data_IF_186868358981
#
_entry.id   IF_186868358981
#
_cell.length_a   1.000
_cell.length_b   1.000
_cell.length_c   1.000
_cell.angle_alpha   90.00
_cell.angle_beta   90.00
_cell.angle_gamma   90.00
#
_symmetry.space_group_name_H-M   'P 1'
#
loop_
_entity.id
_entity.type
_entity.pdbx_description
1 polymer ?
#
# COMPACT_ATOMS: atom_id res chain seq x y z
N UNK A 1 -57.15 -29.56 -23.81
CA UNK A 1 -56.36 -29.01 -24.99
C UNK A 1 -56.33 -27.36 -24.58
N UNK A 2 -55.32 -26.79 -23.98
CA UNK A 2 -53.85 -26.79 -24.59
C UNK A 2 -54.03 -26.73 -25.91
N UNK A 3 -53.03 -25.44 -26.48
CA UNK A 3 -52.31 -24.55 -26.68
C UNK A 3 -52.17 -24.18 -27.35
N UNK A 4 -51.48 -22.34 -26.72
CA UNK A 4 -50.87 -21.49 -27.88
C UNK A 4 -49.92 -20.75 -26.81
N UNK A 5 -48.82 -20.72 -26.50
CA UNK A 5 -47.33 -20.23 -26.64
C UNK A 5 -47.23 -19.05 -26.19
N UNK A 6 -46.46 -19.21 -25.30
CA UNK A 6 -46.11 -18.44 -24.45
C UNK A 6 -44.28 -18.17 -24.38
N UNK A 7 -44.27 -17.11 -25.57
CA UNK A 7 -42.45 -16.68 -25.78
C UNK A 7 -42.66 -15.33 -25.90
N UNK A 8 -42.52 -14.93 -24.71
CA UNK A 8 -41.88 -13.68 -24.27
C UNK A 8 -41.56 -13.36 -23.06
N UNK A 9 -40.93 -13.83 -22.28
CA UNK A 9 -40.66 -13.62 -20.80
C UNK A 9 -39.45 -13.14 -20.34
N UNK A 10 -38.87 -11.79 -21.00
CA UNK A 10 -37.55 -11.47 -20.19
C UNK A 10 -37.06 -11.51 -19.31
N UNK A 11 -35.89 -11.60 -18.53
CA UNK A 11 -35.01 -11.28 -17.96
C UNK A 11 -35.56 -10.76 -16.80
N UNK A 12 -35.93 -11.16 -16.00
CA UNK A 12 -36.12 -11.47 -14.21
C UNK A 12 -35.92 -11.73 -13.69
N UNK A 13 -35.62 -13.00 -13.87
CA UNK A 13 -34.77 -13.95 -12.77
C UNK A 13 -33.63 -13.99 -11.64
N UNK A 14 -33.96 -12.79 -10.69
CA UNK A 14 -33.42 -13.00 -9.53
C UNK A 14 -32.19 -12.61 -9.50
N UNK A 15 -31.85 -11.12 -9.75
CA UNK A 15 -30.86 -10.51 -9.53
C UNK A 15 -30.73 -9.84 -7.76
N UNK A 16 -31.38 -11.32 -6.97
CA UNK A 16 -31.62 -10.92 -5.19
C UNK A 16 -30.57 -11.50 -4.60
N UNK A 17 -29.06 -11.26 -4.95
CA UNK A 17 -27.51 -11.04 -3.80
C UNK A 17 -27.51 -9.79 -3.56
N UNK A 18 -27.75 -8.86 -3.78
CA UNK A 18 -27.50 -7.52 -3.06
C UNK A 18 -27.96 -7.60 -1.54
N UNK A 19 -27.06 -7.83 -1.26
CA UNK A 19 -26.59 -7.07 0.53
C UNK A 19 -25.33 -7.57 0.85
N UNK A 20 -25.01 -6.02 1.16
CA UNK A 20 -23.06 -5.98 2.37
C UNK A 20 -22.13 -5.48 0.90
N UNK A 21 -22.31 -5.24 0.28
CA UNK A 21 -21.06 -4.05 -0.35
C UNK A 21 -20.78 -2.86 0.56
N UNK A 22 -19.59 -3.42 0.81
CA UNK A 22 -19.25 -2.08 2.22
C UNK A 22 -19.11 -0.32 1.47
N UNK A 23 -19.76 0.10 1.51
CA UNK A 23 -20.23 1.77 1.25
C UNK A 23 -19.18 2.34 0.96
N UNK A 24 -17.95 2.34 1.81
CA UNK A 24 -16.78 2.98 1.05
C UNK A 24 -16.10 2.25 -0.39
N UNK A 25 -16.50 0.81 -0.40
CA UNK A 25 -16.02 -0.18 -1.55
C UNK A 25 -17.13 0.14 -2.61
N UNK A 26 -16.41 1.53 -3.53
CA UNK A 26 -16.66 1.32 -4.70
C UNK A 26 -15.71 0.38 -5.73
N UNK A 27 -16.75 -0.67 -5.98
CA UNK A 27 -15.71 -1.36 -7.27
C UNK A 27 -15.86 -1.16 -8.26
N UNK A 28 -16.36 -0.06 -8.90
CA UNK A 28 -15.83 0.81 -10.07
C UNK A 28 -14.69 1.66 -10.02
N UNK A 29 -14.31 2.06 -9.23
CA UNK A 29 -13.26 3.27 -8.26
C UNK A 29 -11.89 1.91 -8.34
N UNK A 30 -12.65 0.89 -7.60
CA UNK A 30 -11.48 0.17 -7.02
C UNK A 30 -11.08 -0.54 -8.55
N UNK A 31 -11.69 -1.01 -9.85
CA UNK A 31 -11.54 -1.32 -10.82
C UNK A 31 -11.00 -0.56 -11.89
N UNK A 32 -11.01 0.86 -11.36
CA UNK A 32 -10.06 2.23 -12.06
C UNK A 32 -9.07 2.29 -11.94
N UNK A 33 -8.33 1.71 -10.79
CA UNK A 33 -7.16 1.64 -10.23
C UNK A 33 -5.97 0.27 -9.91
N UNK A 34 -6.96 -0.97 -10.07
CA UNK A 34 -6.14 -2.13 -10.43
C UNK A 34 -6.35 -2.81 -11.13
N UNK A 35 -5.61 -4.19 -12.03
CA UNK A 35 -5.60 -4.46 -12.74
C UNK A 35 -6.78 -5.55 -12.92
N UNK A 36 -7.62 -6.10 -13.69
CA UNK A 36 -9.21 -6.70 -13.35
C UNK A 36 -8.76 -7.98 -12.53
N UNK A 37 -7.62 -8.74 -12.74
CA UNK A 37 -7.27 -10.04 -12.02
C UNK A 37 -7.11 -9.28 -10.44
N UNK A 38 -6.43 -8.46 -10.05
CA UNK A 38 -6.67 -7.97 -9.00
C UNK A 38 -7.71 -7.09 -8.31
N UNK A 39 -8.36 -6.45 -9.02
CA UNK A 39 -9.78 -5.93 -9.23
C UNK A 39 -10.96 -7.52 -8.35
N UNK A 40 -10.90 -8.08 -9.61
CA UNK A 40 -11.24 -9.47 -9.07
C UNK A 40 -10.87 -10.12 -7.95
N UNK A 41 -9.81 -10.09 -7.48
CA UNK A 41 -9.41 -11.10 -6.39
C UNK A 41 -10.55 -9.76 -5.28
N UNK A 42 -10.19 -9.14 -4.92
CA UNK A 42 -10.78 -7.77 -3.75
C UNK A 42 -11.66 -7.69 -4.21
N UNK A 43 -12.48 -8.38 -4.83
CA UNK A 43 -14.30 -8.32 -4.95
C UNK A 43 -14.12 -9.50 -4.43
N UNK A 44 -13.69 -10.83 -4.67
CA UNK A 44 -14.18 -12.24 -3.84
C UNK A 44 -13.52 -12.92 -3.00
N UNK A 45 -11.77 -12.45 -2.33
CA UNK A 45 -11.22 -12.73 -1.68
C UNK A 45 -11.36 -11.34 -0.18
N UNK A 46 -12.52 -11.64 0.95
CA UNK A 46 -12.59 -11.40 2.01
C UNK A 46 -11.15 -10.70 2.50
N UNK A 47 -9.98 -11.80 2.28
CA UNK A 47 -8.47 -11.02 2.65
C UNK A 47 -7.68 -10.45 1.92
N UNK A 48 -7.97 -10.03 0.93
CA UNK A 48 -7.21 -9.26 0.09
C UNK A 48 -6.82 -8.09 0.74
N UNK A 49 -5.21 -7.89 0.61
CA UNK A 49 -4.36 -6.47 1.76
C UNK A 49 -5.08 -5.67 0.31
N UNK A 50 -5.35 -5.76 -0.80
CA UNK A 50 -6.29 -4.08 -1.49
C UNK A 50 -7.64 -3.46 -0.83
N UNK A 51 -8.42 -4.45 -0.63
CA UNK A 51 -9.58 -4.52 -0.16
C UNK A 51 -9.36 -3.92 1.35
N UNK A 52 -8.50 -4.15 1.87
CA UNK A 52 -8.24 -3.69 3.35
C UNK A 52 -8.03 -2.16 3.58
N UNK A 53 -7.08 -2.11 2.43
CA UNK A 53 -5.47 -0.77 1.99
C UNK A 53 -6.93 0.12 1.51
N UNK A 54 -7.60 -0.17 0.57
CA UNK A 54 -8.63 0.48 0.37
C UNK A 54 -9.60 0.97 1.12
N UNK A 55 -10.12 0.30 1.91
CA UNK A 55 -11.16 0.03 3.43
C UNK A 55 -10.65 1.82 4.23
N UNK A 56 -9.03 1.14 4.90
CA UNK A 56 -9.04 2.30 5.31
C UNK A 56 -8.64 3.25 5.08
N UNK A 57 -7.39 3.57 3.79
CA UNK A 57 -6.63 4.69 3.37
C UNK A 57 -7.90 5.59 2.99
N UNK A 58 -9.09 4.74 1.97
CA UNK A 58 -9.36 6.01 1.04
C UNK A 58 -10.87 6.58 2.40
N UNK A 59 -10.74 5.94 3.45
CA UNK A 59 -11.70 6.80 4.47
C UNK A 59 -10.98 7.63 5.00
N UNK A 60 -9.21 7.95 5.18
CA UNK A 60 -8.21 8.61 5.55
C UNK A 60 -8.52 9.96 4.33
N UNK A 61 -8.41 9.80 2.84
CA UNK A 61 -8.15 10.81 1.89
C UNK A 61 -9.65 10.89 2.45
N UNK A 62 -10.35 10.97 2.37
CA UNK A 62 -12.30 11.48 2.16
C UNK A 62 -12.35 12.35 3.13
N UNK A 63 -11.46 12.33 3.93
CA UNK A 63 -11.90 13.10 5.79
C UNK A 63 -11.62 14.92 5.28
N UNK A 64 -12.38 15.64 6.16
CA UNK A 64 -12.78 16.98 5.79
C UNK A 64 -11.93 18.00 6.25
N UNK A 65 -11.09 17.44 7.77
CA UNK A 65 -10.62 17.41 8.51
C UNK A 65 -8.90 17.26 8.19
N UNK A 66 -8.03 18.16 7.35
CA UNK A 66 -6.62 18.29 6.95
C UNK A 66 -5.85 17.82 8.39
N UNK A 67 -6.33 18.54 9.39
CA UNK A 67 -5.43 19.28 10.49
C UNK A 67 -5.25 17.68 11.38
N UNK A 68 -6.46 16.96 11.37
CA UNK A 68 -6.96 15.89 12.44
C UNK A 68 -6.20 14.40 11.53
N UNK A 69 -6.20 14.48 10.15
CA UNK A 69 -6.11 13.87 9.11
C UNK A 69 -4.35 13.07 9.17
N UNK A 70 -3.55 14.55 9.10
CA UNK A 70 -2.51 15.24 9.45
C UNK A 70 -1.84 14.63 10.42
N UNK A 71 -2.23 14.92 11.82
CA UNK A 71 -1.89 14.16 13.20
C UNK A 71 -2.36 12.58 13.41
N UNK A 72 -3.17 11.66 13.05
CA UNK A 72 -3.09 10.58 12.78
C UNK A 72 -2.51 10.36 11.91
N UNK A 73 -2.14 10.62 10.88
CA UNK A 73 -1.26 9.68 9.75
C UNK A 73 0.36 10.30 10.48
N UNK A 74 0.80 10.85 11.32
CA UNK A 74 1.66 10.84 12.02
C UNK A 74 2.45 9.39 12.90
N UNK A 75 1.55 8.45 13.09
CA UNK A 75 1.58 6.70 13.22
C UNK A 75 2.60 6.22 11.91
N UNK A 76 2.53 6.65 10.69
CA UNK A 76 2.96 5.91 9.61
C UNK A 76 4.05 7.12 8.88
N UNK A 77 4.36 8.31 9.16
CA UNK A 77 4.82 8.99 8.46
C UNK A 77 5.73 10.20 9.39
N UNK A 78 5.81 9.78 10.85
CA UNK A 78 6.14 10.11 12.00
C UNK A 78 5.86 11.93 12.23
N UNK A 79 6.36 12.19 13.17
CA UNK A 79 6.18 13.65 14.14
C UNK A 79 6.39 14.92 13.01
N UNK A 80 7.19 14.61 11.45
CA UNK A 80 6.89 15.47 10.65
C UNK A 80 5.66 15.78 10.01
N UNK A 81 4.66 15.00 9.76
CA UNK A 81 3.06 14.90 9.19
C UNK A 81 2.42 16.07 9.38
N UNK A 82 2.30 17.07 8.62
CA UNK A 82 1.72 18.32 8.90
C UNK A 82 0.89 18.41 7.70
N UNK A 83 -0.38 19.23 7.97
CA UNK A 83 -0.95 19.67 6.54
C UNK A 83 -0.58 20.61 5.75
N UNK A 84 -0.98 20.64 4.45
CA UNK A 84 -1.64 19.88 3.28
C UNK A 84 -1.42 18.23 3.61
N UNK A 85 -2.12 17.05 3.87
CA UNK A 85 -1.68 15.86 3.29
C UNK A 85 -2.47 15.42 2.05
N UNK A 86 -1.64 14.93 1.15
CA UNK A 86 -2.52 14.14 0.55
C UNK A 86 -1.59 12.57 0.53
N UNK A 87 -3.28 11.73 0.28
CA UNK A 87 -2.81 9.89 0.20
C UNK A 87 -2.73 9.38 -0.97
N UNK A 88 -2.55 8.47 -1.49
CA UNK A 88 -2.44 8.13 -2.42
C UNK A 88 -2.39 6.65 -2.59
N UNK A 89 -3.56 5.74 -2.81
CA UNK A 89 -3.69 4.84 -2.79
C UNK A 89 -3.31 4.23 -4.41
N UNK A 90 -1.86 3.19 -4.44
CA UNK A 90 -1.75 2.98 -5.44
C UNK A 90 -1.66 1.25 -5.46
N UNK A 91 -2.35 0.76 -6.55
CA UNK A 91 -2.40 -0.34 -6.80
C UNK A 91 -2.28 -1.39 -7.93
N UNK A 92 -1.60 -0.23 -8.77
CA UNK A 92 -1.49 -0.81 -10.37
C UNK A 92 -1.66 0.06 -11.62
N UNK A 93 -2.83 0.83 -11.66
CA UNK A 93 -3.51 1.23 -12.91
C UNK A 93 -3.61 2.71 -12.35
N UNK A 94 -2.89 3.66 -13.05
CA UNK A 94 -3.44 5.19 -13.61
C UNK A 94 -4.06 6.06 -12.97
N UNK A 95 -2.86 6.94 -12.62
CA UNK A 95 -2.56 7.96 -12.26
C UNK A 95 -1.85 8.45 -10.88
N UNK A 96 -0.39 9.08 -11.36
CA UNK A 96 0.64 9.45 -10.62
C UNK A 96 1.39 8.42 -10.10
N UNK A 97 2.86 8.78 -9.56
CA UNK A 97 4.25 8.68 -10.21
C UNK A 97 4.08 6.95 -9.56
N UNK A 98 4.19 6.11 -9.96
CA UNK A 98 5.60 5.17 -9.74
C UNK A 98 6.58 5.28 -9.60
N UNK A 99 7.70 4.97 -8.79
CA UNK A 99 8.54 4.97 -8.23
C UNK A 99 9.87 4.50 -8.85
N UNK A 100 10.07 4.91 -9.94
CA UNK A 100 11.29 4.53 -10.98
C UNK A 100 12.22 4.22 -10.50
N UNK A 101 13.46 3.48 -10.49
CA UNK A 101 14.70 3.44 -9.82
C UNK A 101 15.71 4.43 -10.70
N UNK A 102 16.32 5.18 -9.97
CA UNK A 102 17.45 6.23 -10.44
C UNK A 102 17.88 5.39 -11.19
N UNK A 103 18.80 6.49 -12.14
CA UNK A 103 19.38 6.34 -13.57
C UNK A 103 20.54 5.85 -13.37
N UNK A 104 20.99 6.60 -11.92
CA UNK A 104 22.20 6.16 -11.71
C UNK A 104 22.45 4.65 -10.99
N UNK A 105 21.21 4.15 -9.96
CA UNK A 105 21.68 2.25 -9.90
C UNK A 105 21.08 1.78 -10.84
N UNK A 106 20.36 2.17 -11.87
CA UNK A 106 20.39 0.95 -13.52
C UNK A 106 21.58 1.19 -14.05
N UNK A 107 22.42 2.20 -13.98
CA UNK A 107 23.75 2.10 -14.74
C UNK A 107 24.59 1.28 -13.80
N UNK A 108 24.99 1.27 -12.15
CA UNK A 108 25.46 0.41 -11.61
C UNK A 108 25.27 -0.88 -11.83
N UNK A 109 23.96 -0.87 -11.71
CA UNK A 109 23.74 -2.63 -11.88
C UNK A 109 23.71 -3.09 -13.30
N UNK A 110 23.98 -2.28 -14.38
CA UNK A 110 24.02 -2.61 -15.71
C UNK A 110 25.69 -2.77 -15.67
N UNK A 111 26.49 -2.19 -15.16
CA UNK A 111 27.97 -2.22 -15.31
C UNK A 111 27.89 -3.52 -14.12
N UNK A 112 27.65 -3.58 -12.90
CA UNK A 112 27.70 -5.20 -12.58
C UNK A 112 27.63 -6.75 -13.15
N UNK A 113 26.07 -6.09 -13.77
CA UNK A 113 25.60 -7.26 -14.64
C UNK A 113 26.71 -7.50 -15.86
N UNK A 114 27.35 -6.36 -16.65
CA UNK A 114 28.29 -6.69 -17.71
C UNK A 114 29.47 -7.07 -17.01
N UNK A 115 29.90 -6.92 -16.10
CA UNK A 115 31.33 -6.93 -15.28
C UNK A 115 30.98 -8.93 -14.85
N UNK A 116 29.51 -9.50 -14.07
CA UNK A 116 29.40 -10.85 -14.44
C UNK A 116 28.71 -11.76 -15.54
N UNK A 117 29.36 -11.17 -17.01
CA UNK A 117 28.52 -11.84 -18.06
C UNK A 117 27.07 -11.25 -18.32
N UNK A 118 26.54 -10.98 -17.70
CA UNK A 118 24.83 -10.50 -18.15
C UNK A 118 24.43 -9.78 -18.79
N UNK A 119 23.12 -9.71 -19.38
CA UNK A 119 22.75 -8.83 -20.35
C UNK A 119 22.00 -7.85 -20.24
N UNK A 120 21.19 -6.81 -21.08
CA UNK A 120 20.94 -5.83 -20.74
C UNK A 120 18.76 -6.51 -20.02
N UNK A 121 19.01 -7.32 -20.52
CA UNK A 121 16.91 -8.02 -19.81
C UNK A 121 17.27 -8.54 -18.40
N UNK A 122 18.79 -9.00 -18.09
CA UNK A 122 18.92 -8.91 -16.68
C UNK A 122 18.82 -7.75 -15.95
N UNK A 123 19.00 -6.72 -16.57
CA UNK A 123 18.86 -5.14 -16.00
C UNK A 123 17.17 -4.85 -15.83
N UNK A 124 16.76 -5.50 -16.59
CA UNK A 124 15.02 -5.02 -16.84
C UNK A 124 14.22 -5.19 -15.96
N UNK A 125 14.05 -5.62 -14.50
CA UNK A 125 13.43 -6.27 -13.47
C UNK A 125 14.40 -5.03 -12.48
N UNK A 126 15.61 -4.40 -12.65
CA UNK A 126 15.95 -3.63 -11.93
C UNK A 126 15.44 -2.08 -12.33
N UNK A 127 14.87 -2.21 -12.99
CA UNK A 127 14.76 -0.81 -14.01
C UNK A 127 13.52 -0.71 -13.75
N UNK A 128 12.07 -1.50 -13.61
CA UNK A 128 10.96 -1.63 -13.62
C UNK A 128 10.86 -0.33 -12.30
N UNK A 129 9.48 -0.19 -12.16
CA UNK A 129 8.86 0.84 -11.37
C UNK A 129 8.30 0.07 -9.84
N UNK A 130 8.85 0.31 -8.89
CA UNK A 130 8.45 -0.15 -7.62
C UNK A 130 6.98 0.38 -7.40
N UNK A 131 6.30 -0.99 -6.79
CA UNK A 131 4.78 -0.70 -6.83
C UNK A 131 4.62 -0.23 -4.93
N UNK A 132 3.82 0.96 -4.55
CA UNK A 132 3.73 1.40 -2.99
C UNK A 132 2.35 1.37 -3.23
N UNK A 133 1.56 0.51 -2.63
CA UNK A 133 0.29 0.50 -2.19
C UNK A 133 -0.19 1.59 -1.63
N UNK A 134 0.57 2.47 -0.38
CA UNK A 134 -0.07 3.30 -0.07
C UNK A 134 1.35 4.67 -0.14
N UNK A 135 0.72 5.99 -0.13
CA UNK A 135 1.88 7.01 -0.58
C UNK A 135 1.33 8.02 0.39
N UNK A 136 2.13 8.96 1.07
CA UNK A 136 2.27 10.05 1.59
C UNK A 136 2.49 11.11 1.35
N UNK A 137 2.06 12.14 1.18
CA UNK A 137 2.83 13.34 0.77
C UNK A 137 2.14 14.54 1.71
N UNK A 138 3.37 15.24 2.38
CA UNK A 138 3.25 16.37 3.34
C UNK A 138 4.36 17.35 3.39
N UNK A 139 4.41 18.55 4.09
CA UNK A 139 5.24 19.23 3.21
C UNK A 139 6.86 19.22 3.63
N UNK A 140 6.93 18.29 4.93
CA UNK A 140 8.33 17.89 5.66
C UNK A 140 8.18 16.51 5.22
N UNK A 141 7.83 15.60 4.84
CA UNK A 141 7.51 13.99 5.05
C UNK A 141 7.36 13.65 3.32
N UNK A 142 8.09 12.49 2.94
CA UNK A 142 7.36 11.43 1.96
C UNK A 142 7.22 10.28 2.92
N UNK A 143 5.92 9.70 2.57
CA UNK A 143 6.08 8.29 3.30
C UNK A 143 5.48 7.25 2.52
N UNK A 144 6.21 6.42 2.18
CA UNK A 144 5.61 4.78 1.05
C UNK A 144 5.68 3.99 2.17
N UNK A 145 4.68 2.89 1.69
CA UNK A 145 3.89 2.38 2.54
C UNK A 145 3.51 1.30 2.13
N UNK A 146 4.74 -0.10 1.99
CA UNK A 146 3.95 -1.63 1.41
C UNK A 146 2.94 -1.89 2.22
N UNK A 147 1.86 -2.61 2.05
CA UNK A 147 0.85 -3.13 2.81
C UNK A 147 0.68 -5.23 2.43
N UNK A 148 1.14 -5.91 3.53
CA UNK A 148 0.95 -6.95 3.32
C UNK A 148 0.09 -7.49 4.30
N UNK A 149 -0.79 -8.91 4.31
CA UNK A 149 -1.40 -9.49 5.34
C UNK A 149 -0.64 -10.73 6.23
N UNK A 150 -0.06 -11.38 4.97
CA UNK A 150 0.47 -12.22 5.91
C UNK A 150 2.36 -13.15 5.19
N UNK A 151 2.60 -11.96 4.56
CA UNK A 151 3.72 -12.45 4.00
C UNK A 151 4.82 -11.44 3.78
N UNK A 152 6.03 -11.88 3.92
CA UNK A 152 7.20 -11.01 3.60
C UNK A 152 7.49 -10.66 2.61
N UNK A 153 7.20 -8.94 2.66
CA UNK A 153 7.56 -8.17 1.10
C UNK A 153 8.69 -8.76 0.82
N UNK A 154 8.76 -9.25 -0.88
CA UNK A 154 9.63 -9.48 -1.89
C UNK A 154 9.91 -8.49 -3.05
N UNK A 155 10.79 -7.90 -2.84
CA UNK A 155 11.19 -6.95 -4.18
C UNK A 155 11.26 -7.47 -5.27
N UNK A 156 11.29 -6.79 -6.78
CA UNK A 156 11.80 -7.27 -8.06
C UNK A 156 13.51 -8.15 -8.00
N UNK A 157 13.29 -9.29 -8.41
CA UNK A 157 14.21 -10.12 -8.93
C UNK A 157 14.92 -10.69 -7.31
N UNK A 158 14.09 -10.90 -6.39
CA UNK A 158 14.67 -11.59 -4.91
C UNK A 158 15.40 -10.43 -4.22
N UNK A 159 15.45 -9.34 -4.45
CA UNK A 159 15.96 -8.33 -3.81
C UNK A 159 14.77 -8.15 -2.86
N UNK A 160 15.68 -7.41 -1.62
CA UNK A 160 14.79 -6.84 -0.56
C UNK A 160 14.00 -5.50 -0.80
N UNK A 161 12.39 -5.88 -0.66
CA UNK A 161 11.84 -4.66 -1.03
C UNK A 161 12.12 -3.37 -0.13
N UNK A 162 12.21 -3.65 1.13
CA UNK A 162 12.64 -2.38 1.85
C UNK A 162 13.55 -1.74 1.56
N UNK A 163 14.46 -2.32 0.83
CA UNK A 163 15.82 -1.83 0.45
C UNK A 163 15.34 -0.79 -0.69
N UNK A 164 14.48 -1.41 -1.82
CA UNK A 164 14.49 -0.93 -3.10
C UNK A 164 13.16 0.40 -2.79
N UNK A 165 12.18 0.45 -1.61
CA UNK A 165 11.33 1.14 -1.56
C UNK A 165 12.04 2.45 -0.62
N UNK A 166 13.16 2.79 0.23
CA UNK A 166 14.07 3.22 0.61
C UNK A 166 14.89 3.89 -1.10
N UNK A 167 15.67 3.03 -1.47
CA UNK A 167 16.53 3.31 -2.67
C UNK A 167 15.68 4.58 -3.46
N UNK A 168 14.21 4.11 -4.06
CA UNK A 168 13.38 5.26 -4.56
C UNK A 168 12.87 6.45 -4.05
N UNK A 169 12.34 6.02 -2.80
CA UNK A 169 11.97 7.21 -1.96
C UNK A 169 13.40 8.13 -1.58
N UNK A 170 14.52 7.85 -1.64
CA UNK A 170 15.36 8.36 -1.16
C UNK A 170 15.35 9.88 -2.11
N UNK A 171 15.27 9.93 -3.32
CA UNK A 171 15.38 10.89 -5.13
C UNK A 171 14.14 11.84 -4.90
N UNK A 172 12.96 10.91 -5.02
CA UNK A 172 11.64 11.19 -4.58
C UNK A 172 11.32 12.77 -3.51
N UNK A 173 11.85 12.01 -2.38
CA UNK A 173 11.76 13.05 -0.96
C UNK A 173 13.03 14.46 -1.25
N UNK A 174 14.42 13.81 -1.95
CA UNK A 174 15.34 15.21 -2.37
C UNK A 174 14.16 15.75 -3.35
N UNK A 175 13.52 15.83 -4.44
CA UNK A 175 12.68 16.72 -5.06
C UNK A 175 11.72 17.08 -4.73
N UNK A 176 11.22 17.13 -3.24
CA UNK A 176 10.17 17.67 -2.70
C UNK A 176 10.74 17.98 -1.27
N UNK A 177 12.33 18.09 -1.28
CA UNK A 177 12.65 18.47 -0.24
C UNK A 177 12.19 17.86 1.29
N UNK A 178 11.81 17.05 0.88
CA UNK A 178 10.90 15.71 2.28
C UNK A 178 11.90 15.12 3.06
N UNK A 179 11.89 14.69 4.13
CA UNK A 179 12.42 13.49 4.52
C UNK A 179 11.91 12.75 4.05
N UNK A 180 12.42 11.07 4.23
CA UNK A 180 12.21 9.61 3.79
C UNK A 180 11.49 9.01 5.14
N UNK A 181 10.11 8.75 4.57
CA UNK A 181 9.55 7.51 5.95
C UNK A 181 9.08 6.04 4.93
N UNK A 182 9.75 5.13 5.08
CA UNK A 182 9.15 4.17 4.78
C UNK A 182 8.50 3.08 5.98
N UNK A 183 7.91 2.55 5.21
CA UNK A 183 6.83 1.82 6.08
C UNK A 183 6.66 0.46 5.78
N UNK A 184 5.68 -0.50 6.94
CA UNK A 184 5.39 -1.41 5.97
C UNK A 184 4.39 -2.05 7.27
N UNK A 185 2.89 -2.39 6.47
CA UNK A 185 1.63 -2.83 7.33
C UNK A 185 1.80 -4.52 7.33
N UNK A 186 1.76 -5.01 8.44
CA UNK A 186 1.89 -6.54 8.47
C UNK A 186 0.83 -7.07 9.48
N UNK A 187 0.01 -8.63 9.02
CA UNK A 187 -0.43 -9.16 10.37
C UNK A 187 0.54 -9.78 11.66
N UNK A 188 -0.01 -9.04 12.93
CA UNK A 188 0.94 -9.38 13.64
C UNK A 188 0.79 -10.87 14.19
N UNK A 189 1.42 -11.64 14.66
CA UNK A 189 1.69 -13.01 14.75
C UNK A 189 1.85 -14.02 14.04
N UNK A 190 2.41 -13.78 12.84
CA UNK A 190 2.80 -14.18 11.54
C UNK A 190 4.39 -14.73 11.07
N UNK A 191 4.70 -15.66 10.60
CA UNK A 191 5.93 -15.64 10.52
C UNK A 191 6.47 -14.43 9.83
N UNK A 192 6.08 -14.09 9.43
CA UNK A 192 6.51 -12.67 8.05
C UNK A 192 6.52 -11.73 9.35
N UNK A 193 5.49 -11.37 10.07
CA UNK A 193 6.02 -9.97 11.28
C UNK A 193 7.28 -10.50 11.85
N UNK A 194 7.70 -11.48 12.68
CA UNK A 194 8.96 -11.65 12.94
C UNK A 194 10.35 -11.35 12.04
N UNK A 195 10.34 -11.87 10.85
CA UNK A 195 11.10 -11.82 9.63
C UNK A 195 11.38 -10.23 9.21
N UNK A 196 10.00 -9.55 8.88
CA UNK A 196 9.97 -7.77 8.94
C UNK A 196 10.93 -7.42 9.45
N UNK A 197 10.42 -7.49 11.24
CA UNK A 197 10.64 -6.57 12.39
C UNK A 197 11.88 -6.75 12.50
N UNK A 198 12.66 -8.12 12.60
CA UNK A 198 14.26 -8.37 12.11
C UNK A 198 14.84 -7.33 11.19
N UNK A 199 14.19 -7.48 10.30
CA UNK A 199 14.28 -7.24 8.99
C UNK A 199 14.68 -5.33 8.95
N UNK A 200 13.71 -4.55 9.68
CA UNK A 200 13.77 -3.01 9.70
C UNK A 200 14.31 -2.87 10.83
N UNK A 201 14.59 -3.62 12.06
CA UNK A 201 15.72 -3.32 13.00
C UNK A 201 17.36 -3.48 12.17
N UNK A 202 17.50 -4.19 11.51
CA UNK A 202 18.93 -4.08 10.93
C UNK A 202 18.98 -3.03 10.20
N UNK A 203 17.51 -2.80 9.29
CA UNK A 203 17.77 -1.22 8.66
C UNK A 203 18.15 -0.22 9.16
N UNK A 204 17.64 -0.17 10.45
CA UNK A 204 17.86 1.21 11.02
C UNK A 204 19.39 1.01 11.31
N UNK A 205 20.12 0.39 11.63
CA UNK A 205 21.37 0.44 11.69
C UNK A 205 21.95 1.32 10.52
N UNK A 206 22.65 2.88 10.36
CA UNK A 206 23.51 3.36 9.27
C UNK A 206 23.97 2.82 8.79
N UNK A 207 24.94 2.18 8.98
CA UNK A 207 25.81 0.94 8.31
C UNK A 207 25.48 0.07 7.05
N UNK A 208 23.96 -0.57 8.32
CA UNK A 208 23.65 -1.76 7.47
C UNK A 208 22.67 -1.19 6.11
N UNK A 209 21.89 -0.02 6.12
CA UNK A 209 21.38 0.66 4.88
C UNK A 209 22.09 0.96 4.02
N UNK A 210 23.68 1.67 4.25
CA UNK A 210 24.46 2.21 3.80
C UNK A 210 25.36 1.05 3.04
N UNK A 211 25.55 -0.18 3.14
CA UNK A 211 25.46 -1.39 2.69
C UNK A 211 24.69 -1.67 2.14
N UNK A 212 23.66 -1.69 1.89
CA UNK A 212 22.32 -2.28 1.37
C UNK A 212 22.60 -1.44 -0.02
N UNK A 213 22.88 -0.21 0.10
CA UNK A 213 23.09 0.79 -0.85
C UNK A 213 24.65 1.54 -1.25
N UNK A 214 24.95 0.69 -1.95
CA UNK A 214 26.58 1.23 -1.88
C UNK A 214 26.75 1.89 -3.03
N UNK A 215 25.56 2.15 -3.98
CA UNK A 215 25.46 3.55 -5.39
C UNK A 215 25.69 4.86 -4.65
N UNK A 216 24.62 4.54 -3.00
CA UNK A 216 24.33 5.86 -3.00
C UNK A 216 25.38 6.13 -2.07
N UNK A 217 26.43 7.46 -2.69
CA UNK A 217 27.56 8.13 -1.50
C UNK A 217 27.16 8.63 0.08
N UNK A 218 25.43 9.25 -0.62
CA UNK A 218 24.92 9.95 1.24
C UNK A 218 23.53 9.77 1.49
N UNK A 219 23.34 9.30 2.23
CA UNK A 219 21.51 8.67 2.63
C UNK A 219 21.13 9.80 3.46
N UNK A 220 20.08 10.59 3.10
CA UNK A 220 19.28 11.74 3.95
C UNK A 220 18.86 10.74 5.33
N UNK A 221 18.92 11.38 6.28
CA UNK A 221 17.61 10.68 7.60
C UNK A 221 16.83 10.25 6.97
N UNK A 222 16.60 8.73 7.18
CA UNK A 222 15.46 7.79 6.89
C UNK A 222 15.14 7.40 7.48
N UNK A 223 13.38 7.55 7.72
CA UNK A 223 12.81 6.71 8.95
C UNK A 223 12.05 5.32 8.62
N UNK A 224 12.70 4.55 9.24
CA UNK A 224 11.55 3.20 8.62
C UNK A 224 10.77 2.65 10.00
N UNK A 225 9.40 2.44 9.14
CA UNK A 225 8.17 2.02 10.39
C UNK A 225 7.45 0.88 9.91
N UNK A 226 7.30 0.13 11.01
CA UNK A 226 6.37 -0.94 10.63
C UNK A 226 5.13 -0.70 11.77
N UNK A 227 3.86 -1.08 11.54
CA UNK A 227 2.98 -1.15 12.17
C UNK A 227 1.91 -2.72 11.96
N UNK A 228 1.03 -2.83 12.76
CA UNK A 228 0.78 -4.26 12.44
C UNK A 228 -1.06 -3.78 11.66
N UNK A 229 -1.59 -4.29 10.80
CA UNK A 229 -2.72 -4.18 10.87
C UNK A 229 -3.65 -4.32 11.88
N UNK A 230 -3.58 -5.02 12.96
CA UNK A 230 -3.99 -4.88 14.27
C UNK A 230 -3.85 -3.64 14.97
N UNK A 231 -3.00 -2.73 14.77
CA UNK A 231 -2.38 -1.39 15.10
C UNK A 231 -3.66 -0.16 14.32
N UNK A 232 -3.36 -0.69 13.23
CA UNK A 232 -3.78 0.31 11.77
C UNK A 232 -5.38 0.16 12.04
N UNK A 233 -5.87 -0.70 12.23
CA UNK A 233 -7.27 -0.99 12.58
C UNK A 233 -7.89 -0.56 13.80
N UNK A 234 -7.36 -1.03 14.72
CA UNK A 234 -7.89 -0.12 16.18
C UNK A 234 -7.52 0.97 16.17
N UNK A 235 -6.33 2.15 15.44
CA UNK A 235 -6.23 3.31 15.37
C UNK A 235 -7.64 3.99 14.50
N UNK A 236 -7.89 3.00 13.56
CA UNK A 236 -8.90 3.87 13.04
C UNK A 236 -10.32 2.94 13.78
N UNK A 237 -10.63 2.22 14.45
CA UNK A 237 -11.92 1.92 15.29
C UNK A 237 -12.04 2.92 16.23
N UNK A 238 -11.21 3.62 17.21
CA UNK A 238 -11.11 4.26 17.94
C UNK A 238 -11.69 6.14 17.51
N UNK A 239 -11.21 5.69 15.93
CA UNK A 239 -11.59 7.19 15.43
C UNK A 239 -13.12 7.32 14.26
N UNK A 240 -13.29 6.20 14.48
CA UNK A 240 -14.36 5.50 13.31
C UNK A 240 -15.83 6.38 14.26
N UNK A 241 -15.83 7.14 15.11
CA UNK A 241 -16.77 8.19 15.61
C UNK A 241 -16.42 9.33 15.13
N UNK A 242 -15.19 10.02 14.77
CA UNK A 242 -15.11 11.08 14.16
C UNK A 242 -15.41 10.93 12.52
N UNK A 243 -15.17 10.01 12.01
CA UNK A 243 -15.35 10.01 10.70
C UNK A 243 -17.24 10.01 10.23
N UNK A 244 -17.59 11.12 9.55
CA UNK A 244 -18.89 11.32 8.86
C UNK A 244 -19.20 10.21 7.57
N UNK A 245 -19.51 9.09 8.71
CA UNK A 245 -19.57 7.65 7.72
C UNK A 245 -20.73 7.31 7.45
N UNK A 246 -22.08 8.35 8.17
CA UNK A 246 -23.28 8.19 7.77
C UNK A 246 -23.79 6.50 8.39
N UNK A 247 -23.57 6.66 9.60
CA UNK A 247 -24.11 5.68 10.69
C UNK A 247 -23.76 3.89 10.34
N UNK A 248 -23.51 3.58 8.91
CA UNK A 248 -24.37 1.79 8.96
C UNK A 248 -22.88 1.22 8.42
N UNK A 249 -21.86 2.15 7.60
CA UNK A 249 -20.21 1.15 7.42
C UNK A 249 -19.66 0.29 8.61
N UNK A 250 -19.34 0.73 9.34
CA UNK A 250 -18.11 0.74 10.28
C UNK A 250 -18.40 -0.48 10.97
N UNK A 251 -19.46 -1.19 10.88
CA UNK A 251 -19.67 -2.42 12.33
C UNK A 251 -19.37 -3.29 10.85
N UNK A 252 -19.96 -3.82 9.82
CA UNK A 252 -19.40 -4.48 8.86
C UNK A 252 -18.19 -4.92 8.58
N UNK A 253 -17.19 -3.90 8.66
CA UNK A 253 -15.63 -3.68 8.44
C UNK A 253 -15.05 -4.35 9.81
N UNK A 254 -15.57 -3.42 10.68
CA UNK A 254 -15.08 -3.80 12.17
C UNK A 254 -15.21 -5.71 12.72
N UNK A 255 -16.51 -6.45 12.08
CA UNK A 255 -16.68 -7.20 12.09
C UNK A 255 -15.91 -8.44 11.55
N UNK A 256 -15.72 -7.98 10.15
CA UNK A 256 -15.23 -8.75 9.26
C UNK A 256 -13.31 -8.56 9.74
N UNK A 257 -12.58 -7.72 10.15
CA UNK A 257 -11.69 -7.51 10.76
C UNK A 257 -11.28 -8.55 11.84
N UNK A 258 -12.44 -8.52 13.11
CA UNK A 258 -12.64 -9.45 14.37
C UNK A 258 -12.89 -10.91 13.99
N UNK A 259 -13.35 -11.40 13.24
CA UNK A 259 -13.25 -12.55 12.39
C UNK A 259 -12.33 -13.22 12.09
N UNK A 260 -11.33 -12.19 11.54
CA UNK A 260 -9.94 -12.40 10.86
C UNK A 260 -8.86 -11.96 12.15
N UNK A 261 -8.95 -12.42 13.14
CA UNK A 261 -7.93 -11.70 14.04
C UNK A 261 -7.07 -10.52 14.47
N UNK A 262 -7.66 -9.73 12.82
CA UNK A 262 -7.06 -8.29 12.74
C UNK A 262 -7.63 -7.39 13.62
N UNK A 263 -8.60 -7.70 14.65
CA UNK A 263 -8.79 -6.24 15.70
C UNK A 263 -9.50 -6.95 17.16
#
# INVERSE_FOLDING_TARGET
MSTWSEAVGHETMLLRRKKHTNPLFDPERLRLLLDEQRAQRALTDPDSVDLLTWNVFSTLDTHRDRTWLAYRLQALGGPGVTAPVRLSLWTGAHREPLLRPPAGYVAHVREVAKAHGGDDAAVGDFTAPVEVPVRLESPGVLALIDTTIATVPRGRGGRDRLVELVDVGVDAARRLGNTLTVGVVYSSGTGAAGELSARVNKLREPGALANALPHRRTLPPITLRELSWQQLIQTWHNEAGYLELGGEPVRCFVEFCRRRGLA
#
